data_IF_942230433958
#
_entry.id   IF_942230433958
#
_cell.length_a   1.000
_cell.length_b   1.000
_cell.length_c   1.000
_cell.angle_alpha   90.00
_cell.angle_beta   90.00
_cell.angle_gamma   90.00
#
_symmetry.space_group_name_H-M   'P 1'
#
loop_
_entity.id
_entity.type
_entity.pdbx_description
1 polymer ?
#
# COMPACT_ATOMS: atom_id res chain seq x y z
N UNK A 1 3.07 11.21 6.67
CA UNK A 1 2.92 9.38 7.22
C UNK A 1 3.59 8.79 6.37
N UNK A 2 4.93 8.00 7.47
CA UNK A 2 5.20 7.35 6.51
C UNK A 2 5.00 5.69 6.22
N UNK A 3 5.14 4.62 5.57
CA UNK A 3 4.60 3.72 4.90
C UNK A 3 5.15 2.68 5.89
N UNK A 4 6.69 2.72 6.45
CA UNK A 4 7.23 1.34 7.61
C UNK A 4 6.32 1.53 8.63
N UNK A 5 5.88 3.00 9.42
CA UNK A 5 5.31 3.00 10.55
C UNK A 5 4.07 2.59 10.19
N UNK A 6 3.51 2.85 9.05
CA UNK A 6 1.70 2.07 8.53
C UNK A 6 1.80 0.90 8.76
N UNK A 7 2.53 0.31 8.19
CA UNK A 7 2.96 -1.28 7.74
C UNK A 7 2.89 -1.95 9.22
N UNK A 8 3.98 -1.09 10.42
CA UNK A 8 3.97 -1.66 11.28
C UNK A 8 2.92 -1.72 12.09
N UNK A 9 2.65 -0.91 12.48
CA UNK A 9 0.59 -0.61 12.70
C UNK A 9 -0.14 -1.39 12.99
N UNK A 10 -0.17 -1.39 11.16
CA UNK A 10 -1.35 -2.89 10.75
C UNK A 10 -0.93 -4.12 11.09
N UNK A 11 0.58 -4.52 11.01
CA UNK A 11 0.90 -5.91 11.18
C UNK A 11 0.65 -6.21 12.60
N UNK A 12 0.65 -4.92 13.88
CA UNK A 12 0.68 -4.96 15.34
C UNK A 12 -1.09 -5.26 15.21
N UNK A 13 -1.41 -4.41 14.79
CA UNK A 13 -3.23 -4.81 15.06
C UNK A 13 -3.29 -6.20 14.50
N UNK A 14 -3.25 -6.55 13.18
CA UNK A 14 -3.62 -7.99 13.06
C UNK A 14 -2.87 -9.27 14.06
N UNK A 15 -2.09 -8.65 14.09
CA UNK A 15 -1.10 -10.32 15.15
C UNK A 15 -2.17 -9.78 16.91
N UNK A 16 -2.41 -9.00 17.30
CA UNK A 16 -3.86 -8.41 18.29
C UNK A 16 -4.96 -9.21 18.01
N UNK A 17 -5.50 -9.29 16.72
CA UNK A 17 -6.41 -10.13 16.53
C UNK A 17 -6.27 -11.89 16.45
N UNK A 18 -5.51 -11.93 15.97
CA UNK A 18 -5.45 -13.69 15.73
C UNK A 18 -5.19 -13.81 17.18
N UNK A 19 -4.17 -13.31 18.17
CA UNK A 19 -3.94 -13.66 19.50
C UNK A 19 -5.69 -13.80 20.30
N UNK A 20 -5.95 -12.20 20.29
CA UNK A 20 -7.59 -12.31 20.39
C UNK A 20 -8.17 -13.54 20.10
N UNK A 21 -8.51 -14.28 18.76
CA UNK A 21 -9.07 -15.04 18.21
C UNK A 21 -8.75 -16.42 18.43
N UNK A 22 -7.65 -16.70 18.97
CA UNK A 22 -7.07 -17.71 19.01
C UNK A 22 -7.39 -18.04 21.02
N UNK A 23 -7.29 -17.24 21.83
CA UNK A 23 -7.77 -16.72 22.99
C UNK A 23 -8.97 -17.53 23.60
N UNK A 24 -9.75 -16.88 22.72
CA UNK A 24 -11.05 -17.09 22.22
C UNK A 24 -11.48 -18.38 21.38
N UNK A 25 -11.23 -18.95 20.65
CA UNK A 25 -11.40 -19.98 20.41
C UNK A 25 -11.21 -21.73 21.46
N UNK A 26 -10.25 -21.42 21.84
CA UNK A 26 -9.33 -22.10 22.73
C UNK A 26 -9.51 -21.75 24.21
N UNK A 27 -10.47 -21.35 24.71
CA UNK A 27 -10.62 -20.71 26.12
C UNK A 27 -9.84 -20.15 26.79
N UNK A 28 -8.76 -19.36 26.45
CA UNK A 28 -7.82 -19.20 26.60
C UNK A 28 -7.83 -17.74 27.08
N UNK A 29 -6.63 -17.11 28.27
CA UNK A 29 -6.09 -15.36 27.80
C UNK A 29 -5.51 -15.13 26.99
N UNK A 30 -5.57 -13.96 26.44
CA UNK A 30 -4.47 -13.45 25.47
C UNK A 30 -2.62 -14.02 25.70
N UNK A 31 -2.77 -13.99 27.25
CA UNK A 31 -0.71 -14.46 27.39
C UNK A 31 -0.77 -15.92 27.36
N UNK A 32 -2.00 -16.73 27.80
CA UNK A 32 -1.31 -18.24 27.72
C UNK A 32 -1.48 -18.35 25.87
N UNK A 33 -2.82 -17.65 25.34
CA UNK A 33 -2.52 -17.87 23.87
C UNK A 33 -1.25 -17.44 22.80
N UNK A 34 -0.18 -16.70 23.56
CA UNK A 34 0.50 -15.92 22.95
C UNK A 34 1.50 -16.97 23.18
N UNK A 35 1.84 -17.76 24.40
CA UNK A 35 2.60 -18.62 24.72
C UNK A 35 2.76 -19.68 24.14
N UNK A 36 1.18 -20.67 24.25
CA UNK A 36 0.89 -22.10 23.44
C UNK A 36 0.86 -21.99 21.78
N UNK A 37 0.68 -20.89 21.60
CA UNK A 37 0.88 -20.66 19.66
C UNK A 37 1.40 -19.55 19.34
N UNK A 38 2.50 -19.43 20.16
CA UNK A 38 3.83 -18.38 20.00
C UNK A 38 3.92 -18.73 18.42
N UNK A 39 4.66 -20.01 17.77
CA UNK A 39 5.48 -20.13 17.16
C UNK A 39 4.70 -20.18 15.31
N UNK A 40 3.00 -20.17 16.00
CA UNK A 40 1.89 -20.12 14.85
C UNK A 40 1.79 -18.90 14.72
N UNK A 41 1.90 -18.28 15.70
CA UNK A 41 1.66 -16.34 15.42
C UNK A 41 2.33 -15.84 14.61
N UNK A 42 3.59 -16.46 14.70
CA UNK A 42 4.57 -15.17 14.53
C UNK A 42 4.54 -15.76 13.27
N UNK A 43 4.87 -16.79 12.85
CA UNK A 43 4.71 -17.66 10.79
C UNK A 43 3.67 -17.31 10.52
N UNK A 44 2.62 -16.88 10.95
CA UNK A 44 1.21 -16.60 10.43
C UNK A 44 1.15 -15.45 9.96
N UNK A 45 1.40 -14.61 11.00
CA UNK A 45 1.88 -12.79 10.84
C UNK A 45 2.96 -12.20 9.86
N UNK A 46 3.98 -13.03 9.78
CA UNK A 46 5.05 -12.97 8.72
C UNK A 46 4.40 -13.36 7.66
N UNK A 47 4.07 -14.86 7.08
CA UNK A 47 3.47 -15.48 5.73
C UNK A 47 2.88 -14.15 5.43
N UNK A 48 1.60 -14.02 6.18
CA UNK A 48 0.80 -12.87 5.54
C UNK A 48 1.08 -10.95 5.11
N UNK A 49 2.10 -10.84 5.61
CA UNK A 49 3.16 -9.83 5.53
C UNK A 49 4.18 -9.58 4.78
N UNK A 50 4.74 -10.66 4.38
CA UNK A 50 5.88 -10.92 3.63
C UNK A 50 5.31 -10.20 2.55
N UNK A 51 4.47 -10.36 1.55
CA UNK A 51 4.65 -9.81 0.25
C UNK A 51 4.47 -8.60 0.26
N UNK A 52 3.72 -7.49 1.18
CA UNK A 52 3.98 -6.37 1.29
C UNK A 52 4.74 -5.64 1.98
N UNK A 53 5.65 -6.56 2.87
CA UNK A 53 6.86 -5.86 3.25
C UNK A 53 7.72 -5.68 1.88
N UNK A 54 7.84 -6.91 1.33
CA UNK A 54 8.47 -6.64 -0.04
C UNK A 54 8.42 -5.53 -1.18
N UNK A 55 7.46 -5.04 -1.15
CA UNK A 55 6.26 -3.78 -1.85
C UNK A 55 6.92 -2.66 -1.26
N UNK A 56 6.78 -2.98 -0.16
CA UNK A 56 6.97 -1.52 1.13
C UNK A 56 8.68 -1.43 1.20
N UNK A 57 9.79 -2.32 1.32
CA UNK A 57 10.92 -2.34 1.27
C UNK A 57 11.44 -1.81 -0.37
N UNK A 58 10.84 -2.32 -1.48
CA UNK A 58 10.80 -1.66 -2.99
C UNK A 58 10.57 0.41 -3.09
N UNK A 59 9.47 0.38 -2.27
CA UNK A 59 9.23 1.77 -2.20
C UNK A 59 10.12 2.89 -1.52
N UNK A 60 10.57 2.13 -0.33
CA UNK A 60 10.63 2.83 0.67
C UNK A 60 12.97 2.83 0.07
N UNK A 61 12.73 1.84 -0.53
CA UNK A 61 14.62 2.02 -1.16
C UNK A 61 15.00 2.71 -2.22
N UNK A 62 13.37 3.20 -2.77
CA UNK A 62 13.86 3.80 -4.35
C UNK A 62 14.55 5.28 -4.56
N UNK A 63 15.78 5.65 -4.93
CA UNK A 63 16.26 6.71 -4.53
C UNK A 63 15.70 8.06 -5.12
N UNK A 64 14.40 7.10 -6.20
CA UNK A 64 13.50 8.45 -6.83
C UNK A 64 12.15 8.74 -6.16
N UNK A 65 11.32 9.33 -5.96
CA UNK A 65 10.21 9.75 -5.91
C UNK A 65 9.12 8.39 -6.63
N UNK A 66 8.66 7.86 -5.93
CA UNK A 66 6.95 6.74 -6.04
C UNK A 66 5.87 7.89 -6.52
N UNK A 67 5.12 7.26 -7.15
CA UNK A 67 4.24 7.45 -7.92
C UNK A 67 3.60 5.79 -7.56
N UNK A 68 2.78 5.64 -6.83
CA UNK A 68 2.17 4.39 -6.85
C UNK A 68 0.39 4.32 -7.40
N UNK A 69 0.32 3.58 -7.74
CA UNK A 69 -0.93 3.00 -8.51
C UNK A 69 -1.29 1.59 -8.63
N UNK A 70 -2.32 1.70 -7.07
CA UNK A 70 -2.96 0.53 -6.77
C UNK A 70 -4.26 0.23 -7.90
N UNK A 71 -4.55 -0.41 -8.53
CA UNK A 71 -5.64 -0.77 -9.47
C UNK A 71 -6.24 -1.89 -9.42
N UNK A 72 -7.44 -2.07 -9.75
CA UNK A 72 -7.94 -3.42 -10.32
C UNK A 72 -7.33 -4.02 -11.77
N UNK A 73 -7.01 -5.39 -11.59
CA UNK A 73 -6.15 -5.84 -12.98
C UNK A 73 -7.29 -5.46 -14.35
N UNK A 74 -6.08 -5.33 -15.00
CA UNK A 74 -6.72 -4.90 -16.54
C UNK A 74 -6.89 -6.13 -16.90
N UNK A 75 -6.67 -7.30 -16.60
CA UNK A 75 -7.20 -8.63 -17.90
C UNK A 75 -8.81 -9.15 -17.10
N UNK A 76 -9.26 -8.69 -15.85
CA UNK A 76 -10.24 -9.17 -15.16
C UNK A 76 -11.86 -8.52 -16.02
N UNK A 77 -12.79 -8.89 -16.39
CA UNK A 77 -13.65 -8.87 -17.41
C UNK A 77 -14.58 -7.57 -16.61
N UNK A 78 -14.34 -7.46 -15.06
CA UNK A 78 -15.07 -6.27 -14.58
C UNK A 78 -13.96 -5.39 -14.21
N UNK A 79 -13.98 -4.44 -15.53
CA UNK A 79 -12.85 -3.51 -15.43
C UNK A 79 -13.22 -2.24 -14.42
N UNK A 80 -12.29 -1.61 -14.42
CA UNK A 80 -12.28 -0.07 -13.08
C UNK A 80 -12.55 0.56 -13.92
N UNK A 81 -13.54 1.54 -14.35
CA UNK A 81 -13.53 2.14 -15.15
C UNK A 81 -12.68 3.89 -14.06
N UNK A 82 -12.79 4.04 -13.74
CA UNK A 82 -11.82 5.07 -12.86
C UNK A 82 -10.34 5.03 -12.90
N UNK A 83 -9.79 3.33 -12.71
CA UNK A 83 -8.47 3.18 -13.40
C UNK A 83 -8.01 3.33 -14.71
N UNK A 84 -8.97 2.89 -15.20
CA UNK A 84 -8.84 3.05 -16.66
C UNK A 84 -8.37 4.74 -17.25
N UNK A 85 -10.16 5.26 -16.42
CA UNK A 85 -10.00 6.75 -17.26
C UNK A 85 -8.59 7.49 -16.10
N UNK A 86 -8.19 6.94 -14.95
CA UNK A 86 -7.04 7.47 -14.67
C UNK A 86 -5.39 7.13 -15.17
N UNK A 87 -5.52 6.19 -15.99
CA UNK A 87 -4.18 5.78 -16.64
C UNK A 87 -3.34 7.16 -17.60
N UNK A 88 -4.48 7.96 -18.64
CA UNK A 88 -3.72 8.48 -19.08
C UNK A 88 -2.63 9.80 -18.37
N UNK A 89 -3.97 10.67 -16.84
CA UNK A 89 -3.11 11.24 -16.64
C UNK A 89 -1.27 10.48 -15.62
N UNK A 90 -1.35 9.33 -15.21
CA UNK A 90 -0.01 8.67 -15.40
C UNK A 90 0.87 8.52 -15.85
N UNK A 91 0.33 8.23 -17.32
CA UNK A 91 1.64 8.41 -18.66
C UNK A 91 1.98 9.92 -18.55
N UNK A 92 1.07 10.48 -19.13
CA UNK A 92 1.60 11.80 -19.18
C UNK A 92 2.92 12.20 -17.75
N UNK A 93 2.42 12.03 -16.69
CA UNK A 93 3.45 12.37 -15.31
C UNK A 93 4.85 11.58 -15.82
N UNK A 94 4.55 9.79 -16.45
CA UNK A 94 5.87 9.34 -16.96
C UNK A 94 6.31 9.63 -17.93
N UNK A 95 5.89 10.24 -19.16
CA UNK A 95 6.57 11.30 -20.02
C UNK A 95 6.93 12.14 -20.19
N UNK A 96 6.60 13.44 -19.07
CA UNK A 96 6.73 14.30 -18.51
C UNK A 96 8.23 14.39 -17.27
N UNK A 97 8.18 13.05 -16.68
CA UNK A 97 8.91 13.30 -15.36
C UNK A 97 10.65 11.85 -16.05
N UNK A 98 9.90 11.11 -16.69
CA UNK A 98 10.70 10.29 -16.93
C UNK A 98 11.35 9.51 -16.07
N UNK A 99 12.81 9.53 -16.14
CA UNK A 99 13.86 9.00 -15.05
C UNK A 99 13.99 9.53 -13.70
N UNK A 100 13.02 10.57 -13.66
CA UNK A 100 13.15 11.50 -12.61
C UNK A 100 12.05 10.95 -11.29
N UNK A 101 11.12 10.03 -11.34
CA UNK A 101 10.69 9.46 -10.85
C UNK A 101 10.20 7.96 -11.53
N UNK A 102 10.23 6.63 -10.50
CA UNK A 102 9.73 5.84 -10.51
C UNK A 102 8.07 5.47 -10.25
N UNK A 103 7.55 4.52 -10.99
CA UNK A 103 5.88 4.37 -11.45
C UNK A 103 5.78 2.71 -11.13
N UNK A 104 4.98 2.82 -9.61
CA UNK A 104 4.81 1.56 -9.29
C UNK A 104 3.47 0.93 -9.22
N UNK A 105 2.82 0.22 -10.54
CA UNK A 105 1.93 0.19 -10.96
C UNK A 105 2.13 -1.65 -10.06
N UNK A 106 0.65 -2.00 -9.21
CA UNK A 106 0.18 -2.90 -8.49
C UNK A 106 -1.36 -3.02 -9.06
N UNK A 107 -1.58 -4.50 -8.96
CA UNK A 107 -3.06 -4.94 -8.41
C UNK A 107 -3.49 -5.19 -7.50
N UNK A 108 -4.56 -4.74 -6.89
CA UNK A 108 -5.49 -5.00 -5.72
C UNK A 108 -5.51 -6.42 -5.27
N UNK A 109 -5.69 -6.93 -6.74
CA UNK A 109 -6.31 -8.63 -6.65
C UNK A 109 -4.87 -9.61 -5.75
N UNK A 110 -3.87 -8.89 -6.02
CA UNK A 110 -2.80 -9.82 -5.60
C UNK A 110 -2.79 -9.11 -4.30
N UNK A 111 -1.37 -10.24 -2.82
CA UNK A 111 -1.24 -10.34 -1.74
C UNK A 111 -0.82 -8.72 -1.23
N UNK A 112 0.08 -8.39 -1.94
CA UNK A 112 1.04 -7.17 -1.78
C UNK A 112 0.06 -6.18 -1.90
N UNK A 113 -0.32 -5.90 -3.10
CA UNK A 113 -1.37 -4.89 -3.96
C UNK A 113 -2.13 -4.51 -2.93
N UNK A 114 -3.04 -5.59 -2.75
CA UNK A 114 -4.15 -5.34 -1.81
C UNK A 114 -4.35 -5.25 -0.37
N UNK A 115 -3.03 -5.64 0.21
CA UNK A 115 -2.30 -5.93 1.52
C UNK A 115 -2.10 -4.20 1.98
N UNK A 116 -1.55 -3.44 0.80
CA UNK A 116 -0.93 -2.07 0.84
C UNK A 116 -2.10 -1.25 0.47
N UNK A 117 -2.80 -1.45 -0.11
CA UNK A 117 -4.04 -0.66 0.04
C UNK A 117 -4.78 -0.46 1.08
N UNK A 118 -4.79 -1.08 2.17
CA UNK A 118 -5.77 -1.33 3.21
C UNK A 118 -4.69 -0.97 4.53
N UNK A 119 -3.41 -0.85 4.15
CA UNK A 119 -2.32 -0.20 5.29
C UNK A 119 -2.49 1.48 4.96
N UNK A 120 -2.60 1.52 3.30
CA UNK A 120 -2.33 3.03 3.43
C UNK A 120 -4.01 4.07 3.36
N UNK A 121 -5.11 3.43 3.00
CA UNK A 121 -6.56 4.12 3.23
C UNK A 121 -7.01 4.13 4.20
N UNK A 122 -6.93 2.58 5.23
CA UNK A 122 -7.46 2.40 6.32
C UNK A 122 -8.92 2.78 7.00
N UNK A 123 -9.80 2.68 5.58
CA UNK A 123 -11.00 2.56 6.23
C UNK A 123 -11.43 1.19 6.04
N UNK A 124 -12.55 1.16 7.48
CA UNK A 124 -13.00 -0.10 7.67
C UNK A 124 -14.57 -0.15 6.50
N UNK A 125 -13.95 0.42 5.16
CA UNK A 125 -15.53 0.28 3.95
C UNK A 125 -15.29 -1.43 3.39
N UNK A 126 -16.46 -1.66 3.49
CA UNK A 126 -16.55 -3.01 2.34
C UNK A 126 -16.36 -2.81 1.37
N UNK A 127 -16.37 -1.71 0.27
CA UNK A 127 -16.08 -1.63 -0.74
C UNK A 127 -14.68 -0.50 -0.90
N UNK A 128 -13.35 -1.09 -1.85
CA UNK A 128 -12.73 -0.62 -1.72
C UNK A 128 -12.79 0.72 -2.79
N UNK A 129 -12.18 1.70 -3.13
CA UNK A 129 -11.94 3.28 -3.75
C UNK A 129 -11.46 2.96 -4.26
N UNK A 130 -11.18 2.39 -5.50
CA UNK A 130 -10.00 2.30 -6.71
C UNK A 130 -10.20 3.35 -7.68
N UNK A 131 -9.28 3.83 -8.38
CA UNK A 131 -7.86 3.22 -7.76
C UNK A 131 -7.59 4.29 -6.83
N UNK A 132 -6.25 3.66 -5.70
CA UNK A 132 -5.93 4.22 -4.84
C UNK A 132 -4.03 4.68 -5.60
N UNK A 133 -4.21 6.03 -6.07
CA UNK A 133 -2.94 6.06 -6.32
C UNK A 133 -1.95 7.07 -5.10
N UNK A 134 -0.69 7.56 -4.90
CA UNK A 134 0.02 7.88 -4.29
C UNK A 134 1.05 8.77 -4.81
N UNK A 135 1.86 9.45 -3.78
CA UNK A 135 3.11 10.13 -4.13
C UNK A 135 3.83 9.92 -2.99
N UNK A 136 5.13 9.28 -2.80
CA UNK A 136 5.84 9.11 -2.02
C UNK A 136 7.13 9.06 -2.60
N UNK A 137 7.58 9.59 -0.76
CA UNK A 137 9.33 10.30 -1.40
C UNK A 137 10.18 9.46 0.08
N UNK A 138 10.91 8.32 -0.29
CA UNK A 138 11.47 7.93 0.68
C UNK A 138 10.42 7.07 1.67
N UNK A 139 10.11 6.35 1.43
CA UNK A 139 8.58 5.99 2.74
C UNK A 139 7.71 6.66 2.82
N UNK A 140 8.26 8.46 2.93
CA UNK A 140 7.05 9.37 3.21
C UNK A 140 6.02 9.30 2.09
N UNK A 141 4.79 8.94 2.79
CA UNK A 141 3.03 9.13 2.14
C UNK A 141 3.12 10.76 1.83
N UNK A 142 3.47 11.36 0.72
CA UNK A 142 3.24 13.15 0.43
C UNK A 142 1.73 13.50 0.14
N UNK A 143 0.87 12.65 -0.84
CA UNK A 143 -0.45 12.30 -0.67
C UNK A 143 -1.21 11.27 -1.25
N UNK A 144 -2.19 10.85 -0.95
CA UNK A 144 -2.51 10.04 -1.77
C UNK A 144 -3.98 10.08 -2.19
N UNK A 145 -4.77 9.55 -3.09
CA UNK A 145 -6.10 10.19 -3.15
C UNK A 145 -6.35 8.67 -3.74
N UNK A 146 -7.95 8.35 -3.59
CA UNK A 146 -8.78 7.14 -3.47
C UNK A 146 -10.16 7.13 -4.36
N UNK A 147 -10.01 6.47 -4.98
CA UNK A 147 -12.13 6.08 -5.53
C UNK A 147 -11.90 7.06 -6.85
N UNK A 148 -10.48 8.13 -7.06
CA UNK A 148 -11.29 8.84 -8.64
C UNK A 148 -10.11 9.39 -9.50
N UNK A 149 -10.22 9.65 -10.61
CA UNK A 149 -9.20 10.14 -11.49
C UNK A 149 -8.50 11.06 -10.37
N UNK A 150 -7.29 11.48 -10.98
CA UNK A 150 -6.59 12.73 -10.76
C UNK A 150 -5.78 13.25 -11.88
N UNK A 151 -5.96 14.48 -12.01
CA UNK A 151 -5.23 15.58 -13.33
C UNK A 151 -3.70 15.11 -12.71
N UNK A 152 -3.15 15.16 -14.34
CA UNK A 152 -1.54 14.93 -14.49
C UNK A 152 -1.10 16.15 -13.48
N UNK A 153 -1.48 17.60 -13.51
CA UNK A 153 -1.39 18.99 -12.72
C UNK A 153 -1.64 19.21 -11.34
N UNK A 154 -2.04 17.70 -10.62
CA UNK A 154 -2.10 17.50 -9.65
C UNK A 154 -1.08 16.92 -8.39
N UNK A 155 -0.74 15.67 -9.29
CA UNK A 155 0.82 15.30 -9.29
C UNK A 155 1.87 15.74 -9.16
N UNK A 156 1.90 16.75 -10.07
CA UNK A 156 3.25 17.51 -10.30
C UNK A 156 2.97 18.64 -9.05
N UNK A 157 2.19 19.14 -8.55
CA UNK A 157 2.11 19.91 -6.86
C UNK A 157 3.08 19.12 -5.97
N UNK A 158 2.58 17.64 -5.93
CA UNK A 158 3.86 17.42 -5.29
C UNK A 158 4.93 16.42 -5.60
N UNK A 159 5.15 16.06 -6.95
CA UNK A 159 6.59 15.81 -7.08
C UNK A 159 7.10 17.45 -7.11
N UNK A 160 7.07 18.11 -7.61
CA UNK A 160 7.49 19.51 -7.61
C UNK A 160 8.39 20.09 -6.14
N UNK A 161 7.17 19.56 -5.53
CA UNK A 161 7.58 20.24 -3.50
C UNK A 161 9.03 19.05 -2.76
N UNK A 162 9.20 17.89 -4.27
CA UNK A 162 10.78 17.00 -3.78
C UNK A 162 11.90 17.72 -4.15
N UNK A 163 12.81 18.10 -3.05
CA UNK A 163 14.00 18.61 -3.51
C UNK A 163 14.76 17.67 -4.71
N UNK A 164 15.50 18.42 -5.44
CA UNK A 164 15.78 18.00 -6.60
C UNK A 164 17.59 17.63 -5.73
N UNK A 165 17.97 16.63 -5.40
CA UNK A 165 19.15 15.99 -4.98
C UNK A 165 20.46 15.90 -5.60
N UNK A 166 20.52 16.03 -7.09
CA UNK A 166 21.20 16.39 -7.96
C UNK A 166 22.28 17.69 -8.25
N UNK A 167 22.20 18.19 -7.15
CA UNK A 167 23.21 19.25 -6.91
C UNK A 167 24.12 19.01 -5.77
#
# INVERSE_FOLDING_TARGET
>A
MNLDALLSNHKENFRQRVITALAEKNSLTAGEAMTEYKDFIEQYVDDKYQPVQQLADRINGSTRPVLLNIRRDRMREDRCKLCEGNQPNIDQIHEKYGDRIEIIEVTEDRPDGGALYHIIFNEESKEKKLPLTAIINRGEILKFWAGKTVDAAVYERYIKKIPDKSR
#
